data_IF_729490364195
#
_entry.id   IF_729490364195
#
_cell.length_a   1.000
_cell.length_b   1.000
_cell.length_c   1.000
_cell.angle_alpha   90.00
_cell.angle_beta   90.00
_cell.angle_gamma   90.00
#
_symmetry.space_group_name_H-M   'P 1'
#
loop_
_entity.id
_entity.type
_entity.pdbx_description
1 polymer ?
#
# COMPACT_ATOMS: atom_id res chain seq x y z
N UNK A 1 45.17 -14.68 11.06
CA UNK A 1 43.80 -14.98 10.69
C UNK A 1 42.94 -14.86 11.67
N UNK A 2 42.45 -13.17 11.99
CA UNK A 2 41.49 -12.92 13.11
C UNK A 2 40.03 -13.34 12.69
N UNK A 3 39.66 -14.63 13.44
CA UNK A 3 38.55 -15.04 13.61
C UNK A 3 37.11 -13.79 13.88
N UNK A 4 36.36 -13.85 13.31
CA UNK A 4 34.98 -12.69 13.67
C UNK A 4 35.17 -12.89 15.17
N UNK A 5 35.33 -12.22 16.06
CA UNK A 5 34.77 -12.33 16.93
C UNK A 5 32.96 -12.33 17.71
N UNK A 6 32.94 -13.43 18.21
CA UNK A 6 31.29 -13.75 18.15
C UNK A 6 30.74 -12.47 18.70
N UNK A 7 29.50 -12.27 17.72
CA UNK A 7 28.89 -11.09 18.01
C UNK A 7 27.42 -11.61 19.16
N UNK A 8 28.00 -11.22 20.55
CA UNK A 8 27.11 -11.54 21.75
C UNK A 8 25.42 -11.13 21.27
N UNK A 9 24.53 -11.49 21.51
CA UNK A 9 23.13 -11.17 21.79
C UNK A 9 22.16 -12.13 22.16
N UNK A 10 20.94 -11.13 22.28
CA UNK A 10 19.86 -11.73 22.83
C UNK A 10 18.21 -11.08 22.01
N UNK A 11 17.49 -12.47 22.39
CA UNK A 11 16.27 -12.04 21.51
C UNK A 11 15.49 -11.72 22.82
N UNK A 12 14.59 -10.53 22.16
CA UNK A 12 13.68 -10.10 23.71
C UNK A 12 12.15 -10.10 22.54
N UNK A 13 11.11 -10.51 23.01
CA UNK A 13 9.39 -10.14 22.54
C UNK A 13 8.85 -9.48 22.94
N UNK A 14 8.52 -8.18 22.46
CA UNK A 14 7.59 -7.34 22.69
C UNK A 14 6.03 -6.85 22.14
N UNK A 15 5.40 -6.29 22.74
CA UNK A 15 4.03 -5.49 22.47
C UNK A 15 3.84 -4.47 21.71
N UNK A 16 5.37 -3.79 22.14
CA UNK A 16 5.17 -2.28 22.61
C UNK A 16 6.01 -1.94 20.61
N UNK A 17 4.87 -1.23 20.03
CA UNK A 17 5.60 -1.16 18.85
C UNK A 17 6.72 0.36 18.80
N UNK A 18 7.86 -0.06 18.95
CA UNK A 18 8.68 1.25 19.04
C UNK A 18 9.12 1.52 17.40
N UNK A 19 9.29 2.98 17.85
CA UNK A 19 9.88 3.36 15.89
C UNK A 19 11.22 3.73 15.69
N UNK A 20 11.74 3.72 17.20
CA UNK A 20 13.45 3.32 16.80
C UNK A 20 14.05 1.66 16.74
N UNK A 21 13.03 0.77 17.00
CA UNK A 21 12.94 -0.51 16.78
C UNK A 21 12.36 -0.53 15.42
N UNK A 22 11.34 -0.43 15.00
CA UNK A 22 11.33 0.09 13.67
C UNK A 22 12.09 0.01 12.57
N UNK A 23 12.52 1.29 12.86
CA UNK A 23 13.73 1.96 11.92
C UNK A 23 15.22 1.39 11.90
N UNK A 24 15.46 0.86 12.97
CA UNK A 24 16.55 -0.37 12.96
C UNK A 24 16.24 -1.33 12.55
N UNK A 25 15.25 -2.23 12.30
CA UNK A 25 15.36 -3.84 11.59
C UNK A 25 14.83 -2.62 9.90
N UNK A 26 13.91 -1.71 9.31
CA UNK A 26 14.19 -1.26 8.57
C UNK A 26 15.14 -0.61 7.81
N UNK A 27 15.95 0.21 7.88
CA UNK A 27 17.20 1.04 7.50
C UNK A 27 18.09 -0.39 6.61
N UNK A 28 18.93 -1.37 7.50
CA UNK A 28 19.55 -2.39 6.88
C UNK A 28 18.82 -3.46 6.24
N UNK A 29 17.21 -3.58 6.34
CA UNK A 29 16.39 -4.17 4.81
C UNK A 29 16.42 -3.20 3.61
N UNK A 30 16.07 -2.22 4.20
CA UNK A 30 16.23 -1.26 2.75
C UNK A 30 17.13 -0.74 1.98
N UNK A 31 18.71 -0.80 2.91
CA UNK A 31 19.85 -0.87 2.43
C UNK A 31 20.42 -2.13 1.22
N UNK A 32 19.84 -3.71 1.85
CA UNK A 32 19.76 -4.85 1.30
C UNK A 32 19.00 -4.85 0.57
N UNK A 33 17.55 -4.58 0.29
CA UNK A 33 16.63 -4.02 -1.06
C UNK A 33 17.74 -3.20 -2.37
N UNK A 34 18.22 -2.20 -1.70
CA UNK A 34 18.42 -1.65 -2.70
C UNK A 34 20.29 -2.07 -3.65
N UNK A 35 20.65 -2.50 -2.63
CA UNK A 35 21.85 -3.03 -3.64
C UNK A 35 21.37 -4.27 -4.48
N UNK A 36 20.77 -4.72 -4.50
CA UNK A 36 19.82 -6.06 -4.85
C UNK A 36 19.02 -5.68 -6.48
N UNK A 37 18.56 -4.47 -6.02
CA UNK A 37 17.32 -4.08 -7.13
C UNK A 37 17.90 -2.49 -7.58
N UNK A 38 19.20 -1.74 -7.27
CA UNK A 38 19.62 -0.49 -7.81
C UNK A 38 18.35 0.81 -7.66
N UNK A 39 17.71 0.40 -6.90
CA UNK A 39 16.61 1.78 -6.36
C UNK A 39 15.74 1.28 -4.60
N UNK A 40 15.73 2.29 -4.59
CA UNK A 40 14.78 2.77 -3.29
C UNK A 40 13.92 3.62 -3.49
N UNK A 41 12.64 3.70 -4.06
CA UNK A 41 11.94 4.39 -4.29
C UNK A 41 10.39 4.87 -3.68
N UNK A 42 10.19 4.12 -2.53
CA UNK A 42 9.20 4.36 -1.76
C UNK A 42 8.92 5.57 -1.02
N UNK A 43 7.56 6.32 -1.80
CA UNK A 43 6.92 7.61 -1.59
C UNK A 43 5.56 6.88 -0.99
N UNK A 44 5.33 7.57 -0.26
CA UNK A 44 3.80 8.31 0.49
C UNK A 44 3.36 8.62 -0.60
N UNK A 45 1.69 8.21 -0.52
CA UNK A 45 0.66 8.85 -1.06
C UNK A 45 -0.50 9.09 -0.47
N UNK A 46 -0.76 10.15 -0.53
CA UNK A 46 -2.10 10.63 0.87
C UNK A 46 -2.77 11.20 0.29
N UNK A 47 -4.30 11.61 0.30
CA UNK A 47 -5.51 11.88 -0.26
C UNK A 47 -6.08 12.84 1.10
N UNK A 48 -6.40 13.56 2.00
CA UNK A 48 -7.00 13.85 2.97
C UNK A 48 -8.41 14.30 2.41
N UNK A 49 -9.56 14.06 3.18
CA UNK A 49 -10.71 14.62 2.90
C UNK A 49 -10.66 15.57 4.26
N UNK A 50 -10.73 16.86 4.20
CA UNK A 50 -10.98 17.85 5.32
C UNK A 50 -11.79 19.10 5.41
N UNK A 51 -12.58 19.52 6.47
CA UNK A 51 -13.37 20.18 6.90
C UNK A 51 -13.28 21.89 6.34
N UNK A 52 -13.73 22.67 6.49
CA UNK A 52 -13.37 23.87 6.27
C UNK A 52 -12.16 24.52 6.81
N UNK A 53 -12.07 23.49 8.53
CA UNK A 53 -11.14 24.11 9.35
C UNK A 53 -9.69 22.98 9.23
N UNK A 54 -9.63 22.23 8.57
CA UNK A 54 -8.54 21.85 7.89
C UNK A 54 -8.36 20.03 8.74
N UNK A 55 -9.28 20.21 9.53
CA UNK A 55 -10.00 18.35 10.37
C UNK A 55 -9.84 17.56 9.43
N UNK A 56 -9.56 16.71 9.07
CA UNK A 56 -9.31 15.71 8.45
C UNK A 56 -10.31 14.39 9.19
N UNK A 57 -11.19 14.31 7.84
CA UNK A 57 -12.52 13.69 8.14
C UNK A 57 -12.07 12.03 7.53
N UNK A 58 -11.55 12.22 6.76
CA UNK A 58 -11.26 10.78 6.20
C UNK A 58 -10.25 10.82 4.92
N UNK A 59 -10.37 9.85 3.73
CA UNK A 59 -9.39 10.00 3.23
C UNK A 59 -8.75 8.42 2.67
N UNK A 60 -7.37 8.62 1.63
CA UNK A 60 -6.79 7.54 1.20
C UNK A 60 -5.31 8.02 1.47
N UNK A 61 -4.69 6.73 2.25
CA UNK A 61 -3.45 6.09 3.15
C UNK A 61 -3.02 5.16 1.77
N UNK A 62 -1.58 5.51 1.31
CA UNK A 62 -1.16 4.29 0.54
C UNK A 62 0.74 4.57 -0.16
N UNK A 63 1.15 4.42 -0.80
CA UNK A 63 2.56 4.66 -0.81
C UNK A 63 2.47 3.69 -2.72
N UNK A 64 3.52 4.43 -3.20
CA UNK A 64 4.39 3.75 -4.39
C UNK A 64 5.72 3.06 -4.13
N UNK A 65 5.81 1.90 -4.94
CA UNK A 65 7.16 1.39 -4.87
C UNK A 65 7.33 0.14 -5.66
N UNK A 66 9.10 0.15 -6.70
CA UNK A 66 8.39 -0.45 -7.19
C UNK A 66 7.75 -0.80 -8.55
N UNK A 67 7.02 0.35 -8.69
CA UNK A 67 6.16 0.50 -9.90
C UNK A 67 4.60 0.10 -9.71
N UNK A 68 4.14 -0.35 -8.49
CA UNK A 68 3.12 -0.30 -7.72
C UNK A 68 2.81 0.25 -6.76
N UNK A 69 1.27 1.06 -7.22
CA UNK A 69 0.57 1.36 -5.97
C UNK A 69 0.13 0.99 -4.69
N UNK A 70 0.42 0.49 -3.50
CA UNK A 70 -0.64 -0.22 -2.65
C UNK A 70 -1.48 1.43 -1.74
N UNK A 71 -3.05 0.78 -1.87
CA UNK A 71 -3.27 1.71 -0.77
C UNK A 71 -3.78 0.74 -0.08
N UNK A 72 -3.23 1.12 1.14
CA UNK A 72 -3.39 0.50 2.84
C UNK A 72 -4.92 0.75 3.32
N UNK A 73 -5.48 1.96 3.47
CA UNK A 73 -6.07 2.44 3.88
C UNK A 73 -7.24 3.28 3.37
N UNK A 74 -8.31 3.75 3.21
CA UNK A 74 -9.18 4.01 2.32
C UNK A 74 -10.62 4.42 3.19
N UNK A 75 -11.09 5.14 3.85
CA UNK A 75 -11.98 6.05 4.53
C UNK A 75 -12.75 6.82 4.18
N UNK A 76 -14.18 7.26 3.98
CA UNK A 76 -15.15 7.73 3.60
C UNK A 76 -16.14 8.17 4.36
N UNK A 77 -16.36 9.29 4.97
CA UNK A 77 -17.86 8.92 6.40
C UNK A 77 -18.46 8.86 6.15
N UNK A 78 -19.55 8.35 6.50
CA UNK A 78 -20.88 8.53 5.86
C UNK A 78 -21.86 9.63 5.74
N UNK A 79 -21.55 10.39 6.16
CA UNK A 79 -22.48 11.76 5.84
C UNK A 79 -21.94 12.37 4.23
N UNK A 80 -20.42 11.78 3.63
CA UNK A 80 -20.09 12.04 2.39
C UNK A 80 -20.81 11.21 1.39
N UNK A 81 -20.70 9.64 2.22
CA UNK A 81 -21.19 8.81 1.36
C UNK A 81 -22.28 8.91 0.26
N UNK A 82 -22.76 7.84 -1.36
CA UNK A 82 -22.92 8.39 -2.33
C UNK A 82 -22.82 9.03 -2.85
N UNK A 83 -21.70 10.00 -3.00
CA UNK A 83 -21.48 11.09 -3.80
C UNK A 83 -19.83 11.16 -5.04
N UNK A 84 -19.76 9.91 -4.93
CA UNK A 84 -18.76 9.08 -5.78
C UNK A 84 -17.50 10.04 -5.26
N UNK A 85 -17.42 10.48 -3.88
CA UNK A 85 -16.05 10.67 -3.19
C UNK A 85 -15.01 9.27 -3.03
N UNK A 86 -15.23 8.51 -2.65
CA UNK A 86 -14.45 6.86 -2.78
C UNK A 86 -14.06 6.78 -3.92
N UNK A 87 -14.54 6.95 -5.30
CA UNK A 87 -14.50 6.80 -6.79
C UNK A 87 -13.33 8.61 -6.94
N UNK A 88 -13.63 9.19 -6.57
CA UNK A 88 -12.67 10.14 -7.18
C UNK A 88 -11.33 9.86 -6.21
N UNK A 89 -11.27 9.61 -5.08
CA UNK A 89 -10.31 9.47 -4.29
C UNK A 89 -9.39 8.79 -4.52
N UNK A 90 -9.73 7.14 -5.34
CA UNK A 90 -8.71 6.26 -6.25
C UNK A 90 -8.18 6.94 -7.26
N UNK A 91 -9.37 7.51 -8.24
CA UNK A 91 -9.09 8.14 -9.25
C UNK A 91 -7.85 8.91 -9.24
N UNK A 92 -7.84 9.70 -8.41
CA UNK A 92 -6.63 10.83 -8.10
C UNK A 92 -5.28 9.95 -7.55
N UNK A 93 -5.51 9.20 -7.00
CA UNK A 93 -4.55 7.91 -6.42
C UNK A 93 -3.70 7.20 -7.60
N UNK A 94 -4.88 7.03 -8.34
CA UNK A 94 -4.04 5.83 -9.41
C UNK A 94 -3.52 7.03 -10.51
N UNK A 95 -4.19 8.50 -10.98
CA UNK A 95 -3.41 9.14 -11.48
C UNK A 95 -2.06 9.47 -11.13
N UNK A 96 -1.69 9.47 -9.79
CA UNK A 96 -0.67 10.23 -9.14
C UNK A 96 0.04 8.90 -9.56
N UNK A 97 -0.02 8.06 -8.88
CA UNK A 97 0.97 6.35 -9.46
C UNK A 97 1.20 6.08 -10.53
N UNK A 98 0.21 6.93 -11.71
CA UNK A 98 0.84 6.62 -13.01
C UNK A 98 2.00 7.66 -13.31
N UNK A 99 1.97 9.07 -13.06
CA UNK A 99 2.72 10.04 -13.47
C UNK A 99 4.06 9.43 -12.38
N UNK A 100 3.61 8.67 -11.32
CA UNK A 100 5.16 8.76 -10.51
C UNK A 100 5.89 7.01 -11.07
N UNK A 101 5.48 6.69 -12.36
CA UNK A 101 5.73 5.33 -13.10
C UNK A 101 5.09 4.14 -12.74
N UNK A 102 4.39 3.95 -12.46
CA UNK A 102 3.79 2.76 -11.79
C UNK A 102 2.66 2.47 -12.50
N UNK A 103 2.97 0.97 -13.13
CA UNK A 103 2.05 0.44 -13.70
C UNK A 103 0.80 -0.66 -13.65
N UNK A 104 0.65 -0.60 -11.84
CA UNK A 104 -0.36 -1.54 -11.15
C UNK A 104 -0.57 -1.40 -9.67
N UNK A 105 -1.49 -1.16 -9.21
CA UNK A 105 -2.58 -1.26 -8.35
C UNK A 105 -2.74 -2.44 -7.68
N UNK A 106 -2.67 -2.57 -6.31
CA UNK A 106 -2.91 -3.66 -5.34
C UNK A 106 -3.51 -3.14 -4.21
N UNK A 107 -4.17 -3.69 -3.46
CA UNK A 107 -5.15 -3.44 -2.51
C UNK A 107 -5.48 -5.13 -1.51
N UNK A 108 -5.68 -4.53 -0.43
CA UNK A 108 -6.80 -5.71 -0.03
C UNK A 108 -7.92 -5.29 0.92
N UNK A 109 -8.91 -6.31 1.10
CA UNK A 109 -10.23 -5.89 1.44
C UNK A 109 -10.94 -7.18 1.99
N UNK A 110 -11.44 -6.62 2.85
CA UNK A 110 -12.57 -7.53 4.04
C UNK A 110 -13.94 -7.96 3.24
N UNK A 111 -14.74 -9.05 3.33
CA UNK A 111 -15.73 -9.18 2.48
C UNK A 111 -17.19 -8.19 3.43
N UNK A 112 -16.96 -7.98 4.42
CA UNK A 112 -17.61 -7.23 5.24
C UNK A 112 -17.42 -5.38 5.06
N UNK A 113 -16.32 -5.28 4.29
CA UNK A 113 -16.18 -3.65 3.74
C UNK A 113 -16.65 -3.35 2.29
N UNK A 114 -15.99 -3.43 1.42
CA UNK A 114 -16.46 -3.20 0.20
C UNK A 114 -15.99 -4.04 -1.23
N UNK A 115 -16.01 -5.50 -1.40
CA UNK A 115 -15.07 -5.68 -2.84
C UNK A 115 -15.93 -5.05 -3.34
N UNK A 116 -17.26 -5.67 -3.50
CA UNK A 116 -17.42 -4.89 -5.11
C UNK A 116 -17.41 -3.76 -5.27
N UNK A 117 -17.47 -2.49 -4.63
CA UNK A 117 -16.37 -1.09 -5.09
C UNK A 117 -15.18 -1.35 -5.73
N UNK A 118 -14.43 -2.09 -5.42
CA UNK A 118 -13.20 -2.05 -5.76
C UNK A 118 -13.29 -2.91 -7.65
N UNK A 119 -14.31 -3.78 -7.40
CA UNK A 119 -14.50 -4.43 -8.91
C UNK A 119 -14.98 -3.66 -9.60
N UNK A 120 -15.99 -2.77 -9.29
CA UNK A 120 -16.53 -1.53 -10.21
C UNK A 120 -15.48 -1.07 -10.59
N UNK A 121 -14.45 -0.17 -9.60
CA UNK A 121 -12.92 0.62 -10.35
C UNK A 121 -12.49 -0.44 -10.87
N UNK A 122 -12.66 -1.64 -11.33
CA UNK A 122 -11.52 -2.28 -12.23
C UNK A 122 -10.26 -3.35 -11.54
N UNK A 123 -10.78 -3.31 -10.53
CA UNK A 123 -10.18 -4.23 -9.25
C UNK A 123 -10.33 -5.79 -9.24
N UNK A 124 -9.60 -6.90 -9.73
CA UNK A 124 -9.92 -8.13 -9.56
C UNK A 124 -9.34 -8.51 -8.63
N UNK A 125 -10.00 -10.00 -7.59
CA UNK A 125 -8.86 -10.79 -6.86
C UNK A 125 -8.41 -11.87 -7.62
N UNK A 126 -7.20 -11.59 -6.78
CA UNK A 126 -5.76 -12.54 -7.11
C UNK A 126 -5.40 -13.32 -6.08
N UNK A 127 -6.11 -13.07 -4.78
CA UNK A 127 -5.56 -13.61 -3.27
C UNK A 127 -6.67 -13.97 -2.15
N UNK A 128 -7.12 -14.88 -1.72
CA UNK A 128 -7.79 -14.67 -0.63
C UNK A 128 -7.04 -15.48 0.69
N UNK A 129 -7.59 -15.03 1.45
CA UNK A 129 -7.54 -15.69 2.90
C UNK A 129 -9.08 -15.55 3.47
N UNK A 130 -8.90 -17.31 3.86
CA UNK A 130 -10.53 -17.76 4.62
C UNK A 130 -10.66 -17.30 6.32
N UNK A 131 -11.34 -17.07 7.05
CA UNK A 131 -11.52 -17.12 8.13
C UNK A 131 -10.42 -15.84 9.17
N UNK A 132 -10.37 -14.98 8.17
CA UNK A 132 -9.83 -13.73 8.72
C UNK A 132 -10.15 -12.57 8.67
N UNK A 133 -11.39 -12.53 9.80
CA UNK A 133 -11.57 -12.90 10.71
C UNK A 133 -12.10 -14.36 10.57
N UNK A 134 -12.34 -15.40 11.64
CA UNK A 134 -13.14 -16.65 11.40
C UNK A 134 -14.42 -16.34 11.17
N UNK A 135 -14.97 -16.95 10.10
CA UNK A 135 -16.38 -16.44 9.27
C UNK A 135 -16.08 -15.70 8.95
N UNK A 136 -15.34 -15.06 7.82
CA UNK A 136 -14.91 -13.97 7.08
C UNK A 136 -13.65 -14.14 6.09
N UNK A 137 -13.93 -13.54 4.81
CA UNK A 137 -12.38 -13.43 3.95
C UNK A 137 -11.67 -12.04 3.74
N UNK A 138 -11.02 -12.45 3.81
CA UNK A 138 -9.94 -10.96 3.12
C UNK A 138 -9.22 -11.19 1.75
N UNK A 139 -9.73 -10.27 0.36
CA UNK A 139 -9.63 -10.59 -0.33
C UNK A 139 -8.12 -9.68 -0.48
N UNK A 140 -7.87 -9.78 -1.54
CA UNK A 140 -6.40 -9.01 -2.21
C UNK A 140 -6.86 -9.11 -3.58
N UNK A 141 -6.76 -7.34 -4.32
CA UNK A 141 -7.17 -7.51 -5.26
C UNK A 141 -6.15 -6.40 -5.55
N UNK A 142 -6.12 -6.35 -7.82
CA UNK A 142 -4.86 -5.10 -8.53
C UNK A 142 -5.92 -5.04 -9.53
N UNK A 143 -5.22 -4.41 -10.34
CA UNK A 143 -5.45 -3.56 -11.38
C UNK A 143 -4.78 -3.01 -11.99
N UNK A 144 -4.61 -3.15 -13.60
CA UNK A 144 -3.49 -2.20 -14.22
C UNK A 144 -3.53 -1.23 -14.48
N UNK A 145 -2.85 -0.30 -14.13
CA UNK A 145 -3.32 0.98 -14.27
C UNK A 145 -2.58 1.72 -16.12
N UNK A 146 -1.98 0.84 -16.80
CA UNK A 146 -1.81 1.12 -18.35
C UNK A 146 -2.12 -0.02 -18.86
N UNK A 147 -2.02 0.35 -20.60
CA UNK A 147 -2.38 -0.68 -21.33
C UNK A 147 -0.75 -1.37 -21.29
N UNK A 148 -1.10 -2.85 -21.61
CA UNK A 148 -0.06 -3.65 -21.94
C UNK A 148 0.92 -3.38 -23.12
N UNK A 149 0.72 -2.07 -23.99
CA UNK A 149 1.87 -1.92 -24.66
C UNK A 149 2.60 -0.66 -24.39
N UNK A 150 2.28 -0.07 -22.83
CA UNK A 150 2.86 0.55 -22.33
C UNK A 150 3.93 0.37 -21.42
N UNK A 151 3.79 -1.42 -20.62
CA UNK A 151 4.64 -2.12 -20.02
C UNK A 151 5.83 -2.06 -20.78
N UNK A 152 6.17 -2.39 -21.96
CA UNK A 152 7.39 -2.73 -22.89
C UNK A 152 7.93 -1.62 -22.91
N UNK A 153 7.69 -0.50 -23.29
CA UNK A 153 8.56 0.78 -23.51
C UNK A 153 9.48 1.61 -22.08
N UNK A 154 9.01 0.67 -21.28
CA UNK A 154 9.60 1.26 -19.30
C UNK A 154 10.98 0.57 -19.25
N UNK A 155 11.09 -0.36 -20.16
CA UNK A 155 12.54 -1.61 -19.79
C UNK A 155 13.18 -1.19 -20.79
N UNK A 156 13.56 -0.27 -21.21
CA UNK A 156 14.76 0.41 -22.30
C UNK A 156 15.74 1.26 -21.56
#
# INVERSE_FOLDING_TARGET
>A
MDMPEAVEFAVRLTDVADESIRKAVLDPLVAYNQAKTGRYDHRPLVIAIEDPHRKVLGGLWGRTAYDWLFVELLFVPDSLRGRGIGRDLMSRAEGEAVKRGCHSAWLDTFVFQAPAFYQRLGYSPFAELNDYPVGSTRYFMRKSLVGEEDRGRRSG
#
